data_IF_093019454420
#
_entry.id   IF_093019454420
#
_cell.length_a   1.000
_cell.length_b   1.000
_cell.length_c   1.000
_cell.angle_alpha   90.00
_cell.angle_beta   90.00
_cell.angle_gamma   90.00
#
_symmetry.space_group_name_H-M   'P 1'
#
loop_
_entity.id
_entity.type
_entity.pdbx_description
1 polymer ?
#
# COMPACT_ATOMS: atom_id res chain seq x y z
N UNK A 1 -15.36 0.50 -12.77
CA UNK A 1 -14.15 1.18 -12.36
C UNK A 1 -14.43 1.68 -10.92
N UNK A 2 -13.09 1.84 -10.08
CA UNK A 2 -12.98 2.39 -8.64
C UNK A 2 -14.03 3.68 -8.53
N UNK A 3 -13.85 4.58 -9.38
CA UNK A 3 -14.65 5.77 -9.63
C UNK A 3 -16.14 5.67 -9.60
N UNK A 4 -16.59 4.55 -10.44
CA UNK A 4 -18.17 4.28 -10.83
C UNK A 4 -18.77 3.71 -9.61
N UNK A 5 -17.51 2.49 -8.87
CA UNK A 5 -18.58 2.08 -7.88
C UNK A 5 -18.65 3.17 -6.62
N UNK A 6 -17.52 4.16 -6.86
CA UNK A 6 -17.64 5.11 -5.51
C UNK A 6 -19.04 5.89 -6.07
N UNK A 7 -19.19 6.41 -6.97
CA UNK A 7 -20.46 7.57 -7.65
C UNK A 7 -21.93 6.50 -7.71
N UNK A 8 -21.78 5.16 -7.61
CA UNK A 8 -23.00 4.23 -7.18
C UNK A 8 -23.18 4.03 -5.68
N UNK A 9 -22.43 3.87 -5.17
CA UNK A 9 -22.70 3.78 -3.50
C UNK A 9 -22.79 5.31 -2.60
N UNK A 10 -22.48 6.05 -3.14
CA UNK A 10 -22.71 7.92 -2.92
C UNK A 10 -22.33 8.61 -4.56
N UNK A 11 -24.02 9.27 -4.92
CA UNK A 11 -23.26 10.21 -6.08
C UNK A 11 -22.87 11.46 -6.06
N UNK A 12 -22.94 12.52 -4.80
CA UNK A 12 -23.14 13.23 -4.32
C UNK A 12 -21.28 13.80 -3.88
N UNK A 13 -20.34 12.39 -4.34
CA UNK A 13 -19.12 12.51 -4.06
C UNK A 13 -18.50 13.04 -5.11
N UNK A 14 -17.50 14.10 -5.56
CA UNK A 14 -16.82 14.41 -6.13
C UNK A 14 -15.37 13.58 -6.65
N UNK A 15 -15.20 12.60 -7.50
CA UNK A 15 -14.28 11.65 -7.74
C UNK A 15 -13.18 12.45 -8.97
N UNK A 16 -12.32 12.86 -8.60
CA UNK A 16 -11.13 13.15 -9.22
C UNK A 16 -10.04 12.51 -9.64
N UNK A 17 -10.22 11.86 -10.82
CA UNK A 17 -8.89 10.61 -11.06
C UNK A 17 -8.00 11.57 -11.91
N UNK A 18 -6.79 10.87 -11.52
CA UNK A 18 -5.20 11.22 -12.19
C UNK A 18 -4.67 9.61 -12.76
N UNK A 19 -5.18 9.69 -13.91
CA UNK A 19 -4.75 8.14 -14.59
C UNK A 19 -3.07 8.59 -14.81
N UNK A 20 -2.38 8.62 -14.23
CA UNK A 20 -0.78 8.37 -14.51
C UNK A 20 -0.10 7.74 -13.01
N UNK A 21 0.59 7.32 -13.33
CA UNK A 21 1.69 6.88 -12.19
C UNK A 21 2.49 7.78 -11.59
N UNK A 22 2.37 7.61 -10.09
CA UNK A 22 2.86 9.01 -9.25
C UNK A 22 4.06 8.76 -9.53
N UNK A 23 4.66 9.83 -9.73
CA UNK A 23 5.98 9.89 -10.14
C UNK A 23 6.74 11.28 -9.02
N UNK A 24 8.22 11.39 -9.32
CA UNK A 24 8.75 12.78 -8.46
C UNK A 24 8.07 13.99 -9.17
N UNK A 25 8.07 13.61 -10.37
CA UNK A 25 7.41 15.21 -11.07
C UNK A 25 6.35 16.01 -10.81
N UNK A 26 5.42 14.68 -10.67
CA UNK A 26 3.68 14.92 -10.39
C UNK A 26 3.13 14.81 -9.18
N UNK A 27 4.09 14.21 -8.38
CA UNK A 27 3.42 13.81 -6.85
C UNK A 27 2.93 15.17 -5.75
N UNK A 28 3.81 16.39 -6.12
CA UNK A 28 3.73 17.83 -5.83
C UNK A 28 2.75 18.68 -6.08
N UNK A 29 2.45 18.41 -7.43
CA UNK A 29 1.50 19.03 -7.79
C UNK A 29 0.34 18.64 -7.44
N UNK A 30 0.06 16.97 -7.65
CA UNK A 30 -0.80 16.23 -7.54
C UNK A 30 -1.20 16.28 -6.07
N UNK A 31 -0.70 16.33 -5.11
CA UNK A 31 -0.93 16.54 -3.40
C UNK A 31 -1.06 17.54 -3.06
N UNK A 32 -0.67 18.59 -3.65
CA UNK A 32 -1.11 19.93 -3.04
C UNK A 32 -2.36 20.56 -3.23
N UNK A 33 -3.45 19.93 -3.44
CA UNK A 33 -4.73 19.70 -3.84
C UNK A 33 -5.52 19.15 -2.70
N UNK A 34 -4.85 18.38 -2.46
CA UNK A 34 -5.74 17.26 -1.23
C UNK A 34 -5.56 18.12 0.02
N UNK A 35 -6.47 17.37 1.01
CA UNK A 35 -6.07 17.89 2.62
C UNK A 35 -4.74 16.30 3.03
N UNK A 36 -5.17 15.34 3.02
CA UNK A 36 -4.43 14.36 3.67
C UNK A 36 -4.14 13.06 2.35
N UNK A 37 -3.24 12.18 2.38
CA UNK A 37 -3.21 11.62 1.81
C UNK A 37 -3.52 10.03 2.57
N UNK A 38 -4.35 9.03 1.43
CA UNK A 38 -4.12 7.66 1.92
C UNK A 38 -3.33 6.95 0.73
N UNK A 39 -2.96 5.50 1.63
CA UNK A 39 -1.52 5.06 0.25
C UNK A 39 -2.05 4.00 0.79
N UNK A 40 -2.49 3.23 -0.77
CA UNK A 40 -2.95 1.72 -1.32
C UNK A 40 -1.61 1.17 -1.52
N UNK A 41 -0.57 1.88 -1.84
CA UNK A 41 0.56 1.32 -2.43
C UNK A 41 1.45 0.42 -1.80
N UNK A 42 1.82 -0.98 -2.60
CA UNK A 42 2.22 -2.02 -2.55
C UNK A 42 3.95 -2.05 -2.67
N UNK A 43 4.71 -0.69 -2.94
CA UNK A 43 5.77 -1.25 -3.72
C UNK A 43 6.49 -0.06 -2.12
N UNK A 44 8.10 -0.20 -2.15
CA UNK A 44 8.75 0.77 -1.24
C UNK A 44 9.08 2.22 -1.97
N UNK A 45 9.39 2.17 -2.94
CA UNK A 45 9.82 3.50 -3.83
C UNK A 45 8.85 4.51 -3.74
N UNK A 46 7.40 3.89 -4.25
CA UNK A 46 6.30 4.32 -4.05
C UNK A 46 6.25 5.37 -2.69
N UNK A 47 6.26 4.23 -1.74
CA UNK A 47 5.58 4.62 -0.17
C UNK A 47 7.11 5.36 0.29
N UNK A 48 7.89 5.74 -0.07
CA UNK A 48 9.17 6.70 0.26
C UNK A 48 8.81 7.82 -0.03
N UNK A 49 8.61 7.87 -1.57
CA UNK A 49 8.17 8.95 -2.10
C UNK A 49 7.13 9.60 -2.11
N UNK A 50 5.80 9.25 -1.49
CA UNK A 50 4.66 9.59 -1.04
C UNK A 50 4.70 10.17 0.57
N UNK A 51 5.71 9.57 1.35
CA UNK A 51 6.37 9.54 2.43
C UNK A 51 6.82 11.60 2.25
N UNK A 52 7.87 11.33 1.34
CA UNK A 52 8.60 12.61 1.66
C UNK A 52 7.63 13.82 1.02
N UNK A 53 7.12 13.87 -0.26
CA UNK A 53 5.70 14.60 -0.54
C UNK A 53 5.44 14.88 0.38
N UNK A 54 4.52 13.91 1.37
CA UNK A 54 3.61 14.51 2.44
C UNK A 54 4.23 15.70 3.55
N UNK A 55 5.58 15.21 4.01
CA UNK A 55 6.28 15.77 5.08
C UNK A 55 6.45 17.45 4.12
N UNK A 56 7.38 17.32 2.66
CA UNK A 56 7.30 18.50 2.39
C UNK A 56 6.05 19.04 2.39
N UNK A 57 5.29 19.29 1.56
CA UNK A 57 3.89 19.89 1.86
C UNK A 57 3.02 20.06 3.15
N UNK A 58 3.58 19.41 4.40
CA UNK A 58 2.96 19.48 5.72
C UNK A 58 1.64 18.57 5.72
N UNK A 59 1.38 17.12 4.84
CA UNK A 59 -0.40 17.29 5.06
C UNK A 59 0.07 15.48 5.79
N UNK A 60 -1.07 15.50 6.07
CA UNK A 60 -1.02 14.22 7.07
C UNK A 60 -0.65 12.77 6.00
N UNK A 61 -0.42 11.50 6.32
CA UNK A 61 -0.12 10.94 5.48
C UNK A 61 -0.75 9.27 6.27
N UNK A 62 -1.59 8.51 5.89
CA UNK A 62 -2.62 7.87 6.01
C UNK A 62 -2.02 6.75 5.63
N UNK A 63 -1.10 5.75 6.35
CA UNK A 63 -0.25 4.56 5.75
C UNK A 63 -0.55 3.52 6.13
N UNK A 64 -1.13 2.64 5.27
CA UNK A 64 -1.52 0.85 5.54
C UNK A 64 -0.47 0.08 4.52
N UNK A 65 -0.48 -0.99 5.07
CA UNK A 65 0.93 -2.32 4.47
C UNK A 65 0.35 -3.70 5.19
N UNK A 66 0.70 -4.09 4.10
CA UNK A 66 0.29 -5.92 4.44
C UNK A 66 1.38 -7.07 4.07
N UNK A 67 1.75 -8.05 4.67
CA UNK A 67 2.48 -9.04 4.15
C UNK A 67 2.14 -10.20 4.85
N UNK A 68 1.71 -11.22 3.66
CA UNK A 68 1.47 -12.18 4.07
C UNK A 68 -0.21 -12.44 4.81
N UNK A 69 0.23 -12.70 6.49
CA UNK A 69 -1.21 -12.94 7.22
C UNK A 69 -0.82 -11.51 8.65
N UNK A 70 -0.29 -10.94 8.15
CA UNK A 70 0.13 -9.25 9.17
C UNK A 70 0.18 -8.11 7.85
N UNK A 71 -0.96 -7.69 9.05
CA UNK A 71 -1.26 -6.39 8.50
C UNK A 71 -0.57 -4.78 9.48
N UNK A 72 -0.46 -3.88 9.19
CA UNK A 72 -0.10 -2.42 9.40
C UNK A 72 -0.69 -1.38 9.42
N UNK A 73 -0.81 -0.60 10.26
CA UNK A 73 -1.46 0.87 9.88
C UNK A 73 -0.98 1.72 10.76
N UNK A 74 -0.56 3.00 10.72
CA UNK A 74 -0.64 4.33 11.28
C UNK A 74 -0.60 5.67 10.20
N UNK A 75 -0.57 6.73 11.07
CA UNK A 75 -0.72 7.96 10.59
C UNK A 75 0.46 8.46 10.69
N UNK A 76 1.15 9.12 9.47
CA UNK A 76 2.59 10.25 9.70
C UNK A 76 2.30 11.60 9.70
N UNK A 77 2.69 12.28 10.04
CA UNK A 77 2.44 13.59 10.13
C UNK A 77 3.57 15.05 10.68
N UNK A 78 4.19 15.23 10.26
CA UNK A 78 5.51 15.99 10.64
C UNK A 78 5.59 16.98 11.73
N UNK A 79 4.56 17.78 11.47
CA UNK A 79 3.97 19.08 12.23
C UNK A 79 3.38 18.19 13.89
N UNK A 80 2.85 17.16 14.21
CA UNK A 80 2.69 16.39 15.39
C UNK A 80 3.08 14.83 15.67
N UNK A 81 3.84 14.68 14.97
CA UNK A 81 4.57 13.31 15.34
C UNK A 81 5.47 12.67 14.34
N UNK A 82 6.22 11.05 14.35
CA UNK A 82 6.70 10.94 13.09
C UNK A 82 6.79 11.35 11.65
N UNK A 83 7.50 10.86 10.80
CA UNK A 83 7.43 10.57 9.62
C UNK A 83 7.35 9.16 9.14
N UNK A 84 7.35 8.59 8.17
CA UNK A 84 7.40 7.39 7.62
C UNK A 84 9.08 6.79 7.53
N UNK A 85 10.42 7.93 7.15
CA UNK A 85 11.67 7.42 7.78
C UNK A 85 11.99 7.25 8.91
N UNK A 86 11.00 8.37 9.51
CA UNK A 86 11.26 7.66 11.65
C UNK A 86 11.55 6.37 12.35
N UNK A 87 10.42 6.01 11.14
CA UNK A 87 9.89 4.29 11.64
C UNK A 87 10.63 3.27 10.97
N UNK A 88 10.87 3.92 9.59
CA UNK A 88 11.98 3.01 8.69
C UNK A 88 12.90 3.64 7.60
N UNK A 89 13.94 4.32 8.21
CA UNK A 89 14.83 5.30 7.73
C UNK A 89 15.41 4.67 6.85
N UNK A 90 15.32 3.69 6.37
CA UNK A 90 16.21 3.13 5.14
C UNK A 90 15.32 1.96 4.43
N UNK A 91 15.43 1.99 3.43
CA UNK A 91 14.50 0.23 2.74
C UNK A 91 15.30 -0.80 3.04
N UNK A 92 14.31 -1.87 3.04
CA UNK A 92 14.69 -3.53 3.16
C UNK A 92 16.11 -3.39 2.34
N UNK A 93 16.92 -4.15 2.23
CA UNK A 93 18.25 -5.00 1.13
C UNK A 93 16.64 -5.17 -0.10
N UNK A 94 17.41 -4.99 -0.80
CA UNK A 94 16.53 -5.59 -2.50
C UNK A 94 16.39 -7.19 -2.57
N UNK A 95 15.20 -7.55 -2.45
CA UNK A 95 14.83 -9.14 -2.73
C UNK A 95 14.16 -9.86 -1.27
N UNK A 96 14.62 -8.59 -0.18
CA UNK A 96 14.62 -9.76 1.23
C UNK A 96 12.66 -9.42 1.36
N UNK A 97 12.18 -8.53 1.09
CA UNK A 97 10.67 -8.41 1.16
C UNK A 97 9.92 -8.35 -0.35
N UNK A 98 9.07 -9.47 -0.96
CA UNK A 98 8.17 -9.63 -1.78
C UNK A 98 7.14 -8.70 -1.91
N UNK A 99 7.06 -8.14 -3.04
CA UNK A 99 5.35 -7.32 -3.05
C UNK A 99 4.16 -8.13 -2.81
N UNK A 100 2.99 -7.77 -2.24
CA UNK A 100 1.75 -8.39 -1.96
C UNK A 100 1.60 -9.38 -3.25
N UNK A 101 1.69 -8.49 -4.89
CA UNK A 101 1.81 -9.77 -5.75
C UNK A 101 2.63 -11.15 -5.91
N UNK A 102 4.02 -10.98 -5.03
CA UNK A 102 5.42 -11.75 -5.49
C UNK A 102 5.08 -12.47 -3.54
N UNK A 103 4.56 -12.13 -2.66
CA UNK A 103 4.90 -12.98 -1.41
C UNK A 103 3.09 -13.68 -0.94
N UNK A 104 2.35 -13.24 -1.97
CA UNK A 104 0.87 -13.56 -1.34
C UNK A 104 0.80 -12.45 -0.45
N UNK A 105 -0.83 -12.72 -0.16
CA UNK A 105 -1.81 -11.97 0.66
C UNK A 105 -3.07 -12.91 1.10
N UNK A 106 -3.06 -12.63 2.11
CA UNK A 106 -4.75 -13.05 2.77
C UNK A 106 -5.28 -11.75 2.11
N UNK A 107 -6.42 -11.97 1.29
CA UNK A 107 -7.42 -11.04 0.98
C UNK A 107 -8.48 -10.14 1.69
N UNK A 108 -9.02 -11.04 2.50
CA UNK A 108 -9.52 -10.41 3.23
C UNK A 108 -8.55 -8.79 4.65
N UNK A 109 -7.61 -8.86 4.31
CA UNK A 109 -6.51 -8.11 5.03
C UNK A 109 -6.71 -6.62 4.51
N UNK A 110 -6.54 -7.17 2.81
CA UNK A 110 -6.71 -5.95 2.59
C UNK A 110 -7.92 -4.63 3.06
N UNK A 111 -8.99 -5.34 3.26
CA UNK A 111 -9.78 -5.07 3.46
C UNK A 111 -10.26 -4.43 5.05
N UNK A 112 -9.50 -5.43 5.63
CA UNK A 112 -9.27 -4.82 7.26
C UNK A 112 -8.15 -3.37 7.54
N UNK A 113 -7.35 -3.75 6.60
CA UNK A 113 -6.17 -2.41 6.66
C UNK A 113 -6.96 -1.28 6.11
N UNK A 114 -7.42 -1.31 4.94
CA UNK A 114 -8.25 -0.30 3.86
C UNK A 114 -9.16 0.32 5.24
N UNK A 115 -9.88 -0.56 5.55
CA UNK A 115 -10.73 0.42 6.66
C UNK A 115 -10.59 0.73 7.91
N UNK A 116 -9.24 0.51 8.40
CA UNK A 116 -8.76 1.21 9.42
C UNK A 116 -7.68 2.45 9.13
N UNK A 117 -6.99 2.57 7.47
CA UNK A 117 -6.99 3.43 6.97
C UNK A 117 -7.92 4.73 6.32
N UNK A 118 -8.83 4.20 6.67
CA UNK A 118 -10.26 5.16 6.43
C UNK A 118 -10.70 5.61 7.09
N UNK A 119 -11.26 4.94 8.65
CA UNK A 119 -11.78 5.20 10.01
C UNK A 119 -10.11 6.24 10.35
N UNK A 120 -9.20 6.14 9.92
CA UNK A 120 -8.20 7.03 10.73
C UNK A 120 -7.93 8.84 9.79
N UNK A 121 -8.53 8.43 8.70
CA UNK A 121 -9.15 9.54 7.67
C UNK A 121 -9.61 9.96 7.68
N UNK A 122 -10.94 9.37 8.37
CA UNK A 122 -12.23 9.79 9.15
C UNK A 122 -12.15 10.77 10.53
N UNK A 123 -11.40 10.55 11.04
CA UNK A 123 -10.58 10.81 12.91
C UNK A 123 -10.19 12.20 11.95
N UNK A 124 -9.18 11.96 11.08
CA UNK A 124 -8.41 13.47 10.83
C UNK A 124 -9.37 14.37 10.30
N UNK A 125 -10.20 14.36 9.41
CA UNK A 125 -10.89 15.18 8.89
C UNK A 125 -12.05 15.71 9.57
N UNK A 126 -12.65 14.99 10.70
CA UNK A 126 -13.69 15.80 11.68
C UNK A 126 -13.09 16.00 13.05
N UNK A 127 -11.89 15.55 13.54
CA UNK A 127 -11.17 15.94 14.55
C UNK A 127 -11.95 15.06 15.50
N UNK A 128 -12.21 13.73 15.47
CA UNK A 128 -12.51 13.46 16.02
C UNK A 128 -11.43 12.24 17.20
N UNK A 129 -12.15 11.85 18.15
CA UNK A 129 -11.01 10.72 18.87
C UNK A 129 -9.75 10.93 18.77
N UNK A 130 -8.77 10.00 18.75
CA UNK A 130 -7.30 10.04 18.83
C UNK A 130 -6.62 9.40 17.46
N UNK A 131 -6.18 9.76 16.62
CA UNK A 131 -5.50 9.49 15.28
C UNK A 131 -4.55 8.53 16.24
N UNK A 132 -3.78 7.72 15.05
CA UNK A 132 -2.81 6.78 15.11
C UNK A 132 -1.24 7.10 14.90
N UNK A 133 -1.47 8.42 15.07
CA UNK A 133 -0.34 9.73 14.86
C UNK A 133 0.55 9.35 16.20
N UNK A 134 2.00 8.43 15.98
CA UNK A 134 2.72 8.38 16.96
C UNK A 134 2.70 6.93 17.23
N UNK A 135 1.75 6.37 16.51
CA UNK A 135 1.71 4.62 16.77
C UNK A 135 1.34 3.98 16.09
N UNK A 136 2.26 2.82 15.50
CA UNK A 136 2.16 1.52 14.84
C UNK A 136 1.49 0.75 15.66
N UNK A 137 0.15 0.44 14.74
CA UNK A 137 -0.76 -0.45 14.79
C UNK A 137 -0.53 -1.90 13.95
N UNK A 138 0.11 -3.12 14.64
CA UNK A 138 0.14 -4.37 14.17
C UNK A 138 -1.14 -5.31 14.22
N UNK A 139 -1.34 -5.65 13.29
CA UNK A 139 -2.61 -6.79 13.25
C UNK A 139 -1.98 -8.00 12.89
N UNK A 140 -2.02 -9.15 13.38
CA UNK A 140 -1.76 -10.67 12.68
C UNK A 140 -2.85 -10.93 12.84
N UNK A 141 -3.60 -11.69 11.97
CA UNK A 141 -4.42 -12.42 11.02
C UNK A 141 -4.58 -13.74 11.69
N UNK A 142 -3.50 -14.33 12.00
CA UNK A 142 -3.80 -15.85 12.57
C UNK A 142 -3.85 -15.82 13.86
N UNK A 143 -3.49 -15.12 14.53
CA UNK A 143 -3.69 -15.27 16.23
C UNK A 143 -4.98 -14.17 16.69
N UNK A 144 -5.62 -13.28 15.61
CA UNK A 144 -6.34 -12.15 15.78
C UNK A 144 -6.36 -10.95 16.83
N UNK A 145 -5.01 -10.78 16.67
CA UNK A 145 -4.45 -9.94 17.78
C UNK A 145 -4.05 -8.48 17.42
N UNK A 146 -4.34 -7.46 18.00
CA UNK A 146 -4.14 -5.87 17.71
C UNK A 146 -3.27 -5.06 18.33
N UNK A 147 -2.34 -5.18 18.15
CA UNK A 147 -0.83 -4.51 18.82
C UNK A 147 -0.46 -3.10 18.31
N UNK A 148 -0.61 -2.34 19.63
CA UNK A 148 -0.02 -1.31 19.58
C UNK A 148 1.72 -0.66 19.82
N UNK A 149 2.49 -0.24 19.08
CA UNK A 149 3.89 -0.11 19.64
C UNK A 149 4.05 1.91 19.31
N UNK A 150 3.99 2.30 20.18
CA UNK A 150 4.51 3.93 20.44
C UNK A 150 6.09 4.09 19.48
N UNK A 151 5.96 4.91 18.59
CA UNK A 151 6.79 5.72 17.36
C UNK A 151 6.64 6.68 17.87
N UNK A 152 8.01 7.31 17.72
CA UNK A 152 8.76 8.93 18.26
C UNK A 152 9.23 9.19 17.47
N UNK A 153 9.20 10.39 17.16
CA UNK A 153 9.96 10.81 16.05
C UNK A 153 11.34 10.80 16.21
N UNK A 154 12.27 10.94 15.30
CA UNK A 154 14.03 10.88 15.58
C UNK A 154 14.41 12.05 15.13
N UNK A 155 15.36 12.34 16.30
CA UNK A 155 15.54 13.71 15.93
C UNK A 155 17.27 13.97 14.85
N UNK A 156 17.54 12.19 14.42
CA UNK A 156 18.44 12.47 13.35
C UNK A 156 17.56 12.38 11.95
N UNK A 157 16.59 11.68 11.75
CA UNK A 157 15.65 11.49 10.45
C UNK A 157 15.93 12.55 9.67
N UNK A 158 16.51 12.10 8.72
CA UNK A 158 17.31 12.24 7.02
C UNK A 158 16.14 13.54 6.83
N UNK A 159 14.64 13.29 7.11
CA UNK A 159 13.93 14.34 6.44
C UNK A 159 13.45 15.37 7.50
N UNK A 160 12.67 14.78 8.53
CA UNK A 160 12.73 15.44 9.46
C UNK A 160 13.05 15.93 10.97
N UNK A 161 14.33 15.67 10.66
CA UNK A 161 15.16 15.46 12.04
C UNK A 161 15.75 17.53 12.24
N UNK A 162 16.17 17.54 13.27
CA UNK A 162 16.91 18.94 13.25
C UNK A 162 18.18 19.19 12.14
N UNK A 163 18.31 18.52 11.66
CA UNK A 163 19.49 18.44 10.63
C UNK A 163 19.04 17.56 9.35
N UNK A 164 18.13 18.26 8.23
CA UNK A 164 17.53 17.13 7.84
C UNK A 164 19.06 17.33 6.69
N UNK A 165 18.90 16.01 5.81
CA UNK A 165 19.96 15.63 4.85
C UNK A 165 18.84 15.54 3.25
N UNK A 166 17.83 15.04 3.50
CA UNK A 166 16.82 15.22 2.20
C UNK A 166 16.13 16.39 2.18
N UNK A 167 16.18 17.00 1.71
CA UNK A 167 15.39 18.67 1.66
C UNK A 167 14.50 18.29 -0.14
N UNK A 168 14.41 18.00 -0.64
CA UNK A 168 13.47 17.64 -1.77
C UNK A 168 13.45 16.11 -1.75
N UNK A 169 12.50 15.89 -3.23
CA UNK A 169 11.89 14.37 -3.04
C UNK A 169 13.46 13.68 -4.10
N UNK A 170 14.12 12.68 -3.79
CA UNK A 170 15.52 11.85 -4.24
C UNK A 170 15.05 11.82 -5.55
N UNK A 171 16.14 12.39 -6.72
CA UNK A 171 16.33 12.19 -8.31
C UNK A 171 15.82 10.69 -8.39
N UNK A 172 16.25 9.49 -7.92
CA UNK A 172 15.45 8.22 -8.37
C UNK A 172 14.96 7.52 -7.01
N UNK A 173 13.91 6.74 -6.50
CA UNK A 173 13.35 6.25 -5.24
C UNK A 173 13.64 4.06 -5.79
N UNK A 174 13.62 4.25 -7.21
CA UNK A 174 14.12 2.92 -7.27
C UNK A 174 15.65 2.85 -6.81
N UNK A 175 16.32 3.33 -7.75
CA UNK A 175 17.64 3.41 -6.92
C UNK A 175 17.52 2.91 -5.73
N UNK A 176 17.11 4.11 -5.30
CA UNK A 176 17.17 3.77 -3.63
C UNK A 176 16.74 3.16 -2.62
N UNK A 177 15.81 2.63 -3.10
CA UNK A 177 14.91 1.24 -2.47
C UNK A 177 15.88 -0.29 -3.13
N UNK A 178 16.57 -0.19 -4.13
CA UNK A 178 17.43 -1.25 -4.45
C UNK A 178 16.11 -1.67 -5.57
N UNK A 179 16.63 -1.30 -7.26
CA UNK A 179 15.91 -2.11 -7.37
C UNK A 179 15.49 -4.04 -7.60
N UNK A 180 14.02 -4.03 -7.62
CA UNK A 180 14.12 -5.55 -7.81
C UNK A 180 14.72 -6.00 -8.71
N UNK A 181 15.24 -7.17 -8.27
CA UNK A 181 16.54 -7.72 -9.89
C UNK A 181 15.23 -7.69 -11.12
N UNK A 182 16.15 -7.77 -11.85
CA UNK A 182 15.54 -8.00 -13.08
C UNK A 182 14.81 -9.33 -13.52
N UNK A 183 15.47 -9.94 -13.00
CA UNK A 183 15.44 -11.75 -12.26
C UNK A 183 13.70 -11.84 -12.15
N UNK A 184 13.61 -11.00 -11.09
CA UNK A 184 12.22 -10.94 -10.05
C UNK A 184 11.24 -10.12 -11.23
N UNK A 185 11.38 -9.46 -11.65
CA UNK A 185 10.31 -8.59 -12.44
C UNK A 185 10.23 -9.74 -13.74
N UNK A 186 11.42 -10.58 -14.10
CA UNK A 186 11.25 -11.32 -15.39
C UNK A 186 10.17 -12.58 -14.66
N UNK A 187 10.23 -13.04 -13.36
CA UNK A 187 9.77 -14.20 -12.99
C UNK A 187 8.55 -13.82 -12.48
N UNK A 188 7.97 -12.50 -12.51
CA UNK A 188 6.24 -11.88 -12.35
C UNK A 188 5.77 -11.63 -13.58
N UNK A 189 6.69 -11.66 -15.13
CA UNK A 189 6.42 -11.18 -16.49
C UNK A 189 5.49 -12.32 -16.79
N UNK A 190 5.69 -13.63 -16.46
CA UNK A 190 5.00 -14.80 -16.91
C UNK A 190 4.22 -15.36 -15.45
N UNK A 191 4.34 -14.80 -14.72
CA UNK A 191 3.25 -15.45 -13.55
C UNK A 191 2.03 -15.60 -13.61
N UNK A 192 1.02 -14.75 -14.13
CA UNK A 192 -0.06 -14.50 -14.66
C UNK A 192 -0.50 -15.03 -16.16
N UNK A 193 -1.85 -15.29 -15.90
CA UNK A 193 -1.94 -15.81 -17.72
C UNK A 193 -3.48 -14.93 -17.08
N UNK A 194 -4.18 -14.58 -18.75
CA UNK A 194 -5.46 -14.01 -18.66
C UNK A 194 -6.54 -15.74 -18.59
N UNK A 195 -7.72 -14.99 -18.71
CA UNK A 195 -8.88 -16.40 -18.62
C UNK A 195 -8.79 -16.95 -20.23
N UNK A 196 -8.53 -16.33 -20.83
CA UNK A 196 -8.29 -16.59 -22.11
C UNK A 196 -7.21 -17.72 -22.57
N UNK A 197 -5.96 -17.27 -22.11
CA UNK A 197 -5.14 -18.05 -22.24
C UNK A 197 -4.95 -19.42 -21.45
N UNK A 198 -5.71 -19.24 -20.53
CA UNK A 198 -5.91 -20.30 -19.08
C UNK A 198 -6.97 -21.78 -20.25
N UNK A 199 -7.76 -20.97 -20.96
CA UNK A 199 -8.72 -21.82 -22.19
C UNK A 199 -8.00 -22.44 -23.08
N UNK A 200 -7.26 -21.60 -23.63
CA UNK A 200 -6.51 -22.22 -24.85
C UNK A 200 -5.43 -23.22 -24.46
N UNK A 201 -5.02 -22.98 -23.01
CA UNK A 201 -4.18 -23.70 -22.69
C UNK A 201 -5.04 -25.62 -22.30
N UNK A 202 -6.22 -25.15 -21.62
CA UNK A 202 -6.89 -26.46 -21.34
C UNK A 202 -7.65 -27.32 -22.71
N UNK A 203 -7.45 -26.17 -23.75
CA UNK A 203 -8.00 -27.06 -25.34
C UNK A 203 -7.10 -27.30 -25.80
N UNK A 204 -5.65 -27.06 -25.64
CA UNK A 204 -4.41 -27.80 -26.21
C UNK A 204 -3.95 -28.88 -25.65
N UNK A 205 -4.85 -29.49 -24.29
CA UNK A 205 -4.24 -30.29 -23.22
C UNK A 205 -3.47 -30.20 -22.62
N UNK A 206 -3.10 -29.01 -22.15
CA UNK A 206 -1.54 -28.80 -21.08
C UNK A 206 -1.87 -29.16 -19.63
N UNK A 207 -0.86 -29.99 -19.29
CA UNK A 207 -1.43 -30.13 -17.78
C UNK A 207 -1.38 -29.22 -16.85
N UNK A 208 -2.04 -28.90 -16.34
CA UNK A 208 -1.91 -28.07 -15.59
C UNK A 208 -2.71 -27.66 -14.61
N UNK A 209 -2.09 -27.54 -13.23
CA UNK A 209 -3.17 -27.90 -11.73
C UNK A 209 -3.78 -26.40 -11.01
N UNK A 210 -5.39 -26.38 -11.61
CA UNK A 210 -5.87 -25.28 -11.01
C UNK A 210 -6.47 -25.57 -9.41
N UNK A 211 -6.06 -24.49 -8.94
CA UNK A 211 -6.46 -24.48 -7.58
C UNK A 211 -7.51 -23.29 -7.41
N UNK A 212 -9.07 -23.64 -6.97
CA UNK A 212 -9.59 -22.70 -6.50
C UNK A 212 -9.45 -22.24 -5.39
N UNK A 213 -9.55 -20.74 -4.93
CA UNK A 213 -8.76 -20.49 -3.49
C UNK A 213 -10.33 -20.22 -2.76
N UNK A 214 -11.79 -19.90 -3.25
CA UNK A 214 -12.69 -19.52 -3.35
C UNK A 214 -13.70 -19.85 -2.23
N UNK A 215 -14.55 -19.77 -1.38
CA UNK A 215 -15.04 -20.05 -0.27
C UNK A 215 -16.25 -21.11 -1.18
N UNK A 216 -16.69 -22.56 -0.02
CA UNK A 216 -17.29 -23.58 -0.91
C UNK A 216 -18.57 -23.25 -1.49
N UNK A 217 -19.04 -22.01 -0.70
CA UNK A 217 -20.55 -21.60 -1.56
C UNK A 217 -20.68 -20.95 -2.87
N UNK A 218 -19.62 -20.00 -3.24
CA UNK A 218 -18.70 -19.48 -4.42
C UNK A 218 -18.63 -20.57 -5.13
N UNK A 219 -17.97 -21.60 -4.93
CA UNK A 219 -17.43 -22.77 -5.56
C UNK A 219 -18.43 -23.33 -6.22
N UNK A 220 -19.41 -23.94 -5.61
CA UNK A 220 -20.61 -24.78 -5.94
C UNK A 220 -21.51 -23.98 -6.56
N UNK A 221 -21.06 -22.55 -6.46
CA UNK A 221 -22.26 -21.77 -7.69
C UNK A 221 -21.62 -22.08 -9.25
N UNK A 222 -20.64 -22.05 -9.49
CA UNK A 222 -20.01 -22.00 -10.61
C UNK A 222 -18.15 -22.33 -10.66
N UNK A 223 -17.45 -23.16 -11.14
CA UNK A 223 -16.09 -23.42 -10.76
C UNK A 223 -15.73 -23.83 -12.49
N UNK A 224 -14.46 -23.69 -12.59
CA UNK A 224 -13.99 -24.03 -13.68
C UNK A 224 -13.68 -25.78 -13.78
N UNK A 225 -13.51 -26.66 -15.03
CA UNK A 225 -13.49 -28.06 -14.65
C UNK A 225 -11.92 -28.12 -14.51
N UNK A 226 -12.02 -28.84 -13.15
CA UNK A 226 -10.79 -29.34 -12.85
C UNK A 226 -9.83 -28.51 -11.82
N UNK A 227 -10.89 -27.40 -11.17
CA UNK A 227 -10.51 -26.61 -10.04
C UNK A 227 -10.60 -26.67 -9.13
#
# INVERSE_FOLDING_TARGET
SAADSIREINPLVNVVIHNTALDRDNVKEIFSQYDLIVDGTDNFATRYMVNDAAVLLGKPYVWGSIYRFDGQASVFWEEHGPCYRCLYPEPPPPGMVPSCAEGGVLGVLCASIGSIQVNEAIKLITGIGEPLVGRLMVYDALEMEYRKIKVRKDPNCALCGENPTVTDLLEDYEDFCGAVSEEAQEATLNATITARELKDWQDAGKDVFLVDVREPAEYEIVSIPGA
#
